data_IF_591341601257
#
_entry.id   IF_591341601257
#
_cell.length_a   1.000
_cell.length_b   1.000
_cell.length_c   1.000
_cell.angle_alpha   90.00
_cell.angle_beta   90.00
_cell.angle_gamma   90.00
#
_symmetry.space_group_name_H-M   'P 1'
#
loop_
_entity.id
_entity.type
_entity.pdbx_description
1 polymer ?
#
# COMPACT_ATOMS: atom_id res chain seq x y z
N UNK A 1 -15.59 45.07 -34.00
CA UNK A 1 -15.75 44.53 -32.76
C UNK A 1 -15.89 43.51 -31.90
N UNK A 2 -15.94 43.38 -30.46
CA UNK A 2 -16.04 42.15 -30.43
C UNK A 2 -17.28 41.49 -29.62
N UNK A 3 -18.25 41.07 -29.74
CA UNK A 3 -19.32 40.69 -28.76
C UNK A 3 -19.22 40.08 -27.78
N UNK A 4 -19.43 40.49 -26.96
CA UNK A 4 -19.55 39.75 -25.19
C UNK A 4 -20.87 39.45 -24.77
N UNK A 5 -20.99 38.54 -23.42
CA UNK A 5 -22.09 38.13 -23.01
C UNK A 5 -23.20 37.88 -23.01
N UNK A 6 -24.07 36.82 -22.55
CA UNK A 6 -25.01 36.59 -21.09
C UNK A 6 -24.42 35.24 -20.57
N UNK A 7 -24.33 34.94 -19.82
CA UNK A 7 -24.87 34.24 -18.25
C UNK A 7 -25.94 33.98 -18.66
N UNK A 8 -26.04 32.60 -17.61
CA UNK A 8 -27.05 31.48 -16.99
C UNK A 8 -27.14 31.39 -15.84
N UNK A 9 -28.11 31.56 -15.11
CA UNK A 9 -28.47 31.52 -13.81
C UNK A 9 -29.34 30.07 -13.89
N UNK A 10 -29.46 29.70 -12.59
CA UNK A 10 -30.52 28.83 -12.31
C UNK A 10 -29.58 27.16 -12.32
N UNK A 11 -30.29 26.54 -11.24
CA UNK A 11 -31.24 26.89 -9.84
C UNK A 11 -30.97 25.46 -8.91
N UNK A 12 -31.28 25.85 -7.83
CA UNK A 12 -30.91 24.66 -6.74
C UNK A 12 -31.66 23.71 -6.68
N UNK A 13 -31.33 22.27 -5.91
CA UNK A 13 -32.16 21.63 -5.97
C UNK A 13 -31.43 20.94 -4.15
N UNK A 14 -32.52 20.56 -3.46
CA UNK A 14 -32.70 20.85 -2.23
C UNK A 14 -32.26 19.22 -1.56
N UNK A 15 -31.98 19.86 0.19
CA UNK A 15 -31.80 18.98 0.94
C UNK A 15 -32.93 18.03 1.00
N UNK A 16 -32.48 17.00 1.77
CA UNK A 16 -33.62 16.03 2.33
C UNK A 16 -32.92 15.04 3.70
N UNK A 17 -32.86 15.21 4.85
CA UNK A 17 -32.26 14.99 5.83
C UNK A 17 -33.49 13.66 5.82
N UNK A 18 -33.54 12.69 6.32
CA UNK A 18 -33.84 11.78 7.54
C UNK A 18 -33.32 10.89 7.99
N UNK A 19 -33.09 10.63 9.55
CA UNK A 19 -32.44 9.63 10.60
C UNK A 19 -33.43 8.66 11.27
N UNK A 20 -32.68 7.97 11.74
CA UNK A 20 -32.63 6.90 12.43
C UNK A 20 -32.08 5.62 12.72
N UNK A 21 -31.19 5.72 14.42
CA UNK A 21 -30.25 5.10 15.18
C UNK A 21 -31.51 4.04 15.29
N UNK A 22 -31.15 2.46 14.95
CA UNK A 22 -31.83 1.09 16.14
C UNK A 22 -30.65 0.96 17.14
N UNK A 23 -30.63 1.70 17.96
CA UNK A 23 -29.74 0.75 19.06
C UNK A 23 -30.73 -0.19 19.74
N UNK A 24 -30.24 -1.31 19.23
CA UNK A 24 -30.53 -2.88 20.61
C UNK A 24 -29.60 -2.50 21.23
N UNK A 25 -29.94 -2.37 22.70
CA UNK A 25 -29.30 -2.53 23.95
C UNK A 25 -29.82 -4.00 24.39
N UNK A 26 -28.88 -5.22 24.38
CA UNK A 26 -29.23 -6.16 24.95
C UNK A 26 -28.37 -6.34 25.84
N UNK A 27 -28.89 -6.04 27.26
CA UNK A 27 -27.72 -5.92 28.41
C UNK A 27 -28.39 -7.20 28.99
N UNK A 28 -27.56 -8.10 28.66
CA UNK A 28 -27.04 -9.62 29.15
C UNK A 28 -26.24 -9.12 30.99
N UNK A 29 -26.89 -9.18 31.70
CA UNK A 29 -25.76 -9.68 33.05
C UNK A 29 -24.35 -9.43 33.27
N UNK A 30 -23.81 -8.74 34.26
CA UNK A 30 -23.14 -9.33 35.17
C UNK A 30 -21.52 -10.07 34.71
N UNK A 31 -20.26 -8.91 34.87
CA UNK A 31 -19.43 -9.60 35.54
C UNK A 31 -18.51 -8.17 35.99
N UNK A 32 -17.75 -8.45 37.04
CA UNK A 32 -17.22 -7.26 37.63
C UNK A 32 -16.37 -6.58 36.60
N UNK A 33 -15.86 -4.81 37.53
CA UNK A 33 -15.09 -4.29 36.64
C UNK A 33 -13.74 -4.47 37.15
N UNK A 34 -12.69 -5.26 36.32
CA UNK A 34 -11.40 -5.41 36.51
C UNK A 34 -10.89 -3.99 35.76
N UNK A 35 -10.49 -2.94 36.57
CA UNK A 35 -9.83 -1.98 36.26
C UNK A 35 -8.37 -2.41 36.06
N UNK A 36 -8.42 -2.67 35.07
CA UNK A 36 -6.67 -2.84 34.00
C UNK A 36 -6.36 -1.51 33.61
N UNK A 37 -5.61 -0.58 34.22
CA UNK A 37 -5.17 0.32 33.69
C UNK A 37 -4.52 0.25 32.30
N UNK A 38 -5.28 0.83 31.36
CA UNK A 38 -5.01 0.26 30.07
C UNK A 38 -3.33 1.78 29.94
N UNK A 39 -2.50 1.47 30.13
CA UNK A 39 -1.55 1.56 29.25
C UNK A 39 -1.81 0.81 27.71
N UNK A 40 -1.74 1.82 26.87
CA UNK A 40 -2.32 1.41 25.85
C UNK A 40 -1.15 0.38 24.88
N UNK A 41 -2.01 -0.14 24.63
CA UNK A 41 -0.66 -1.74 24.25
C UNK A 41 0.26 -1.27 23.21
N UNK A 42 1.22 -0.97 23.33
CA UNK A 42 2.64 -1.08 22.28
C UNK A 42 1.84 -1.58 20.95
N UNK A 43 1.82 -0.93 20.33
CA UNK A 43 1.03 -1.29 18.29
C UNK A 43 1.80 -2.98 18.59
N UNK A 44 1.14 -4.37 17.61
CA UNK A 44 1.75 -5.11 17.54
C UNK A 44 2.99 -5.09 16.41
N UNK A 45 3.90 -5.90 16.36
CA UNK A 45 5.19 -5.54 15.72
C UNK A 45 4.98 -5.44 14.27
N UNK A 46 3.98 -6.02 14.05
CA UNK A 46 3.23 -5.69 12.69
C UNK A 46 3.26 -4.68 12.02
N UNK A 47 2.76 -3.66 12.59
CA UNK A 47 2.86 -2.27 12.15
C UNK A 47 4.21 -2.03 11.93
N UNK A 48 5.24 -2.14 12.50
CA UNK A 48 6.51 -1.38 12.10
C UNK A 48 7.12 -1.37 10.33
N UNK A 49 6.07 -1.12 9.80
CA UNK A 49 5.99 -0.54 8.43
C UNK A 49 6.73 0.38 8.78
N UNK A 50 7.75 1.10 7.73
CA UNK A 50 8.00 2.53 7.62
C UNK A 50 6.63 3.44 7.12
N UNK A 51 5.95 4.00 7.85
CA UNK A 51 4.98 4.99 7.35
C UNK A 51 5.49 6.34 6.91
N UNK A 52 6.57 6.32 5.76
CA UNK A 52 6.98 7.65 5.36
C UNK A 52 5.89 8.07 4.93
N UNK A 53 4.60 9.29 5.06
CA UNK A 53 4.22 9.83 4.79
C UNK A 53 4.01 10.74 3.97
N UNK A 54 3.64 10.16 2.88
CA UNK A 54 3.46 10.10 1.15
C UNK A 54 2.26 11.09 1.42
N UNK A 55 2.40 12.41 0.25
CA UNK A 55 1.03 13.56 0.20
C UNK A 55 0.27 12.60 -0.74
N UNK A 56 -0.79 13.00 -1.20
CA UNK A 56 -1.64 12.42 -1.94
C UNK A 56 -1.21 12.58 -3.63
N UNK A 57 -0.32 13.50 -3.89
CA UNK A 57 0.07 13.16 -4.97
C UNK A 57 1.14 12.67 -5.40
N UNK A 58 2.05 12.51 -4.16
CA UNK A 58 3.44 11.18 -4.45
C UNK A 58 2.67 9.62 -4.16
N UNK A 59 1.50 9.67 -3.29
CA UNK A 59 1.12 8.72 -3.92
C UNK A 59 0.04 8.33 -5.00
N UNK A 60 -0.61 8.68 -6.04
CA UNK A 60 -0.93 9.13 -7.02
C UNK A 60 0.38 8.65 -7.67
N UNK A 61 1.45 9.54 -7.80
CA UNK A 61 2.83 8.85 -8.81
C UNK A 61 3.63 7.05 -8.25
N UNK A 62 3.37 6.95 -7.48
CA UNK A 62 3.51 5.81 -7.06
C UNK A 62 2.58 4.78 -7.67
N UNK A 63 1.56 4.80 -7.54
CA UNK A 63 0.71 4.37 -8.12
C UNK A 63 1.00 3.88 -9.57
N UNK A 64 1.13 5.32 -10.47
CA UNK A 64 1.98 4.69 -12.05
C UNK A 64 2.41 4.20 -12.32
N UNK A 65 3.97 4.64 -11.18
CA UNK A 65 5.05 4.01 -11.11
C UNK A 65 4.73 2.39 -11.05
N UNK A 66 4.00 2.00 -9.94
CA UNK A 66 3.35 0.54 -9.25
C UNK A 66 2.97 -0.08 -10.50
N UNK A 67 1.98 0.45 -11.15
CA UNK A 67 1.19 -0.05 -12.84
C UNK A 67 2.39 0.00 -13.69
N UNK A 68 3.10 0.48 -14.21
CA UNK A 68 3.83 0.91 -14.94
C UNK A 68 5.12 -0.51 -14.92
N UNK A 69 5.02 -0.80 -14.06
CA UNK A 69 6.32 -1.99 -13.24
C UNK A 69 5.56 -3.46 -13.86
N UNK A 70 4.16 -3.52 -13.17
CA UNK A 70 2.83 -4.50 -13.09
C UNK A 70 3.32 -5.02 -14.62
N UNK A 71 3.15 -4.12 -15.79
CA UNK A 71 2.93 -4.22 -17.33
C UNK A 71 4.50 -4.56 -17.36
N UNK A 72 5.83 -4.70 -16.87
CA UNK A 72 7.17 -4.81 -17.40
C UNK A 72 7.42 -5.66 -16.95
N UNK A 73 7.12 -6.06 -15.69
CA UNK A 73 6.88 -7.53 -15.02
C UNK A 73 6.42 -8.58 -15.95
N UNK A 74 5.17 -7.92 -16.10
CA UNK A 74 4.14 -9.14 -17.09
C UNK A 74 5.09 -9.45 -18.30
N UNK A 75 5.63 -8.60 -19.43
CA UNK A 75 6.55 -8.78 -20.64
C UNK A 75 7.67 -9.20 -20.14
N UNK A 76 8.42 -9.78 -19.25
CA UNK A 76 9.42 -10.59 -18.82
C UNK A 76 9.34 -12.10 -18.27
N UNK A 77 7.60 -12.76 -18.18
CA UNK A 77 7.19 -14.00 -18.51
C UNK A 77 6.58 -13.92 -19.13
N UNK A 78 6.45 -15.66 -19.13
CA UNK A 78 5.86 -16.12 -20.14
C UNK A 78 4.13 -16.20 -20.32
N UNK A 79 3.49 -16.86 -20.64
CA UNK A 79 1.97 -16.87 -20.42
C UNK A 79 1.66 -17.81 -19.82
N UNK A 80 2.43 -19.13 -19.48
CA UNK A 80 2.14 -20.65 -18.49
C UNK A 80 2.55 -19.26 -17.01
N UNK A 81 3.55 -19.00 -16.58
CA UNK A 81 3.96 -18.58 -15.33
C UNK A 81 2.74 -17.33 -15.30
N UNK A 82 2.16 -16.73 -15.95
CA UNK A 82 0.92 -15.98 -15.52
C UNK A 82 0.15 -16.69 -15.38
N UNK A 83 -0.30 -17.61 -16.13
CA UNK A 83 -1.43 -18.25 -15.90
C UNK A 83 -1.19 -19.28 -14.39
N UNK A 84 0.13 -19.22 -14.13
CA UNK A 84 0.48 -20.13 -12.83
C UNK A 84 -0.23 -18.93 -11.42
N UNK A 85 0.49 -17.41 -11.43
CA UNK A 85 0.45 -16.77 -10.60
C UNK A 85 -1.11 -16.26 -10.69
N UNK A 86 -1.78 -16.48 -11.48
CA UNK A 86 -3.48 -16.22 -11.81
C UNK A 86 -4.12 -17.20 -10.38
N UNK A 87 -3.91 -18.60 -10.76
CA UNK A 87 -4.46 -19.75 -10.69
C UNK A 87 -4.16 -19.60 -8.99
N UNK A 88 -2.87 -19.23 -8.35
CA UNK A 88 -2.32 -19.39 -7.49
C UNK A 88 -3.00 -18.37 -6.94
N UNK A 89 -3.35 -17.16 -6.83
CA UNK A 89 -4.28 -15.87 -6.75
C UNK A 89 -5.55 -16.57 -6.45
N UNK A 90 -6.17 -17.20 -7.13
CA UNK A 90 -7.66 -17.55 -7.40
C UNK A 90 -8.09 -18.93 -6.22
N UNK A 91 -6.80 -19.25 -6.11
CA UNK A 91 -6.30 -20.60 -4.75
C UNK A 91 -6.17 -19.52 -2.93
N UNK A 92 -6.48 -17.89 -3.02
CA UNK A 92 -6.40 -17.20 -2.08
C UNK A 92 -5.02 -17.14 -1.58
N UNK A 93 -3.93 -17.38 -2.36
CA UNK A 93 -2.43 -16.69 -2.26
C UNK A 93 -2.44 -15.44 -2.47
N UNK A 94 -1.29 -14.73 -1.30
CA UNK A 94 -1.30 -13.29 -2.03
C UNK A 94 -0.16 -12.92 -3.33
N UNK A 95 -0.91 -11.94 -3.89
CA UNK A 95 0.15 -11.70 -5.27
C UNK A 95 1.57 -11.96 -5.21
N UNK A 96 2.11 -11.36 -4.00
CA UNK A 96 3.53 -11.67 -3.63
C UNK A 96 4.26 -13.56 -3.66
N UNK A 97 3.12 -14.17 -3.00
CA UNK A 97 3.14 -15.55 -2.60
C UNK A 97 3.45 -16.22 -3.69
N UNK A 98 2.25 -15.73 -4.67
CA UNK A 98 2.20 -16.51 -6.15
C UNK A 98 3.25 -16.30 -6.56
N UNK A 99 3.67 -14.74 -7.02
CA UNK A 99 4.86 -14.49 -8.00
C UNK A 99 6.13 -15.53 -7.20
N UNK A 100 6.62 -15.41 -6.06
CA UNK A 100 7.23 -15.95 -5.60
C UNK A 100 7.21 -17.31 -5.50
N UNK A 101 6.47 -18.57 -6.10
CA UNK A 101 6.17 -19.86 -6.33
C UNK A 101 6.52 -20.17 -7.87
N UNK A 102 6.74 -18.86 -8.80
CA UNK A 102 7.04 -19.31 -10.06
C UNK A 102 8.51 -19.49 -10.27
N UNK A 103 9.03 -20.18 -10.69
CA UNK A 103 10.13 -20.42 -11.21
C UNK A 103 10.50 -20.15 -12.38
N UNK A 104 11.99 -18.88 -12.55
CA UNK A 104 11.86 -17.81 -13.36
C UNK A 104 13.59 -18.10 -14.25
N UNK A 105 13.65 -18.13 -15.01
CA UNK A 105 14.91 -18.30 -15.52
C UNK A 105 16.33 -17.16 -15.16
N UNK A 106 17.33 -17.27 -15.54
CA UNK A 106 18.52 -16.58 -14.80
C UNK A 106 18.35 -15.23 -15.58
N UNK A 107 18.00 -15.21 -16.44
CA UNK A 107 18.00 -14.13 -17.09
C UNK A 107 16.53 -13.22 -17.28
N UNK A 108 15.39 -14.17 -17.00
CA UNK A 108 14.47 -13.61 -16.36
C UNK A 108 14.58 -12.92 -15.08
N UNK A 109 15.43 -13.26 -13.98
CA UNK A 109 15.70 -12.89 -12.73
C UNK A 109 16.44 -11.32 -12.75
N UNK A 110 17.33 -11.41 -13.74
CA UNK A 110 18.23 -10.21 -14.21
C UNK A 110 17.54 -8.99 -14.24
N UNK A 111 16.39 -9.54 -15.23
CA UNK A 111 15.36 -8.48 -16.12
C UNK A 111 14.23 -7.71 -14.69
N UNK A 112 13.80 -8.63 -13.93
CA UNK A 112 13.10 -8.17 -12.63
C UNK A 112 14.10 -7.75 -11.91
N UNK A 113 14.90 -8.21 -11.30
CA UNK A 113 16.03 -7.44 -10.82
C UNK A 113 16.30 -6.06 -11.01
N UNK A 114 16.79 -5.56 -12.32
CA UNK A 114 16.88 -4.51 -12.76
C UNK A 114 15.25 -3.40 -12.85
N UNK A 115 14.30 -4.03 -12.97
CA UNK A 115 13.35 -3.50 -13.31
C UNK A 115 12.80 -2.80 -11.45
N UNK A 116 12.73 -4.04 -10.73
CA UNK A 116 12.58 -3.39 -9.35
C UNK A 116 13.78 -2.51 -8.64
N UNK A 117 14.71 -2.40 -8.71
CA UNK A 117 15.89 -1.37 -8.83
C UNK A 117 15.49 0.05 -9.25
N UNK A 118 15.48 -0.27 -10.59
CA UNK A 118 14.88 1.13 -11.48
C UNK A 118 13.92 1.53 -10.59
N UNK A 119 12.62 1.15 -10.36
CA UNK A 119 11.41 1.59 -9.52
C UNK A 119 12.13 1.90 -8.27
N UNK A 120 12.86 1.56 -7.93
CA UNK A 120 13.17 1.79 -6.19
C UNK A 120 13.75 3.25 -6.65
N UNK A 121 14.62 3.59 -7.27
CA UNK A 121 15.29 4.64 -7.74
C UNK A 121 13.94 5.84 -8.46
N UNK A 122 13.42 5.21 -8.81
CA UNK A 122 12.15 6.38 -9.52
C UNK A 122 11.01 6.93 -8.37
N UNK A 123 11.11 5.95 -7.44
CA UNK A 123 10.03 6.26 -6.31
C UNK A 123 10.74 6.79 -5.09
N UNK A 124 12.76 6.52 -5.00
CA UNK A 124 12.99 7.73 -4.25
C UNK A 124 13.01 8.88 -4.54
N UNK A 125 13.37 9.21 -5.95
CA UNK A 125 13.52 10.05 -6.44
C UNK A 125 12.19 11.65 -6.44
N UNK A 126 10.81 10.85 -5.92
CA UNK A 126 9.61 11.43 -5.63
C UNK A 126 9.51 11.87 -3.95
N UNK A 127 10.71 11.27 -3.53
CA UNK A 127 10.53 11.97 -2.08
C UNK A 127 11.31 12.71 -1.34
N UNK A 128 10.58 13.52 -0.62
CA UNK A 128 11.70 14.48 -0.35
C UNK A 128 12.75 14.31 0.98
N UNK A 129 13.99 15.35 0.96
CA UNK A 129 15.17 14.73 1.62
C UNK A 129 14.78 14.35 3.52
N UNK A 130 13.22 14.85 3.95
CA UNK A 130 12.91 14.22 5.29
C UNK A 130 13.05 13.14 5.21
N UNK A 131 11.85 12.86 4.12
CA UNK A 131 11.30 11.10 3.81
C UNK A 131 12.59 10.11 3.87
N UNK A 132 13.57 10.74 2.56
CA UNK A 132 14.88 9.71 2.22
C UNK A 132 15.40 9.52 3.52
N UNK A 133 15.19 11.05 4.40
CA UNK A 133 16.21 10.25 6.04
C UNK A 133 15.73 9.28 6.84
N UNK A 134 14.55 9.76 6.80
CA UNK A 134 13.63 8.43 7.25
C UNK A 134 13.73 7.00 6.84
N UNK A 135 13.67 7.15 5.52
CA UNK A 135 13.98 5.62 5.26
C UNK A 135 15.42 4.97 5.11
N UNK A 136 16.41 5.97 5.46
CA UNK A 136 17.51 5.64 5.50
C UNK A 136 17.86 4.99 6.77
N UNK A 137 17.06 5.94 7.69
CA UNK A 137 17.55 5.31 9.39
C UNK A 137 16.77 3.76 9.56
N UNK A 138 15.53 3.33 8.72
CA UNK A 138 14.90 2.38 9.43
C UNK A 138 16.20 1.36 8.24
N UNK A 139 16.20 1.87 7.05
CA UNK A 139 17.24 0.77 6.35
C UNK A 139 18.31 0.22 7.27
N UNK A 140 18.90 1.14 8.00
CA UNK A 140 19.65 0.85 9.14
C UNK A 140 19.80 0.26 10.65
N UNK A 141 18.41 0.58 10.64
CA UNK A 141 17.90 -0.13 12.12
C UNK A 141 17.77 -1.52 11.69
N UNK A 142 17.19 -1.71 10.34
CA UNK A 142 16.58 -3.10 10.29
C UNK A 142 17.74 -4.29 9.08
N UNK A 143 18.92 -3.35 8.98
CA UNK A 143 20.02 -4.14 8.08
C UNK A 143 20.67 -4.53 9.34
N UNK A 144 20.84 -4.11 10.95
CA UNK A 144 21.38 -4.70 11.98
C UNK A 144 21.26 -5.78 12.62
N UNK A 145 19.66 -5.97 12.19
CA UNK A 145 18.91 -7.48 12.82
C UNK A 145 19.08 -8.53 12.18
N UNK A 146 19.70 -8.19 11.64
CA UNK A 146 20.46 -10.14 10.49
C UNK A 146 21.66 -9.97 10.36
N UNK A 147 22.38 -9.57 11.63
CA UNK A 147 23.88 -9.69 11.57
C UNK A 147 23.75 -10.69 13.21
N UNK A 148 22.96 -10.45 13.90
CA UNK A 148 23.29 -10.95 15.03
C UNK A 148 23.07 -12.50 15.61
N UNK A 149 22.23 -13.14 14.34
CA UNK A 149 22.32 -14.87 15.00
C UNK A 149 23.08 -15.51 14.43
N UNK A 150 24.33 -15.45 14.57
CA UNK A 150 25.40 -16.83 14.41
C UNK A 150 26.44 -16.83 15.66
N UNK A 151 25.85 -17.67 16.50
CA UNK A 151 26.74 -18.23 17.70
C UNK A 151 26.70 -19.58 17.30
#
# INVERSE_FOLDING_TARGET
>A
MKFKNLSLIAGAIALSLTAVPFSVKAETTKSAPIQLAQNPPAKPPAERGIQIQLTPQQQTEFRKIDNGIRDQVQKVMTPQQLQQIKTAMESGKSGREAFAAVNFSPEQQAQLQKIFITSQQQKEALLTADQKAQLARFRQQNGNGTSGSKK
#
